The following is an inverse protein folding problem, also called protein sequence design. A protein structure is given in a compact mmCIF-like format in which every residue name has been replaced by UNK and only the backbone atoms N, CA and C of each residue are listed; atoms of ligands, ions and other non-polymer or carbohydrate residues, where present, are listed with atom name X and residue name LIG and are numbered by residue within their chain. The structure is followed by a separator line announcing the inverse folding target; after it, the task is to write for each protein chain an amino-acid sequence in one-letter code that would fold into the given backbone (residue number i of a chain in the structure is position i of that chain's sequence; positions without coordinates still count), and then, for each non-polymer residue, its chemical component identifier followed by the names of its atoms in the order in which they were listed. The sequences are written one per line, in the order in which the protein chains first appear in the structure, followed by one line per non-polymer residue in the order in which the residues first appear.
data_IF_980598368426
#
_entry.id   IF_980598368426
#
_cell.length_a   1.000
_cell.length_b   1.000
_cell.length_c   1.000
_cell.angle_alpha   90.00
_cell.angle_beta   90.00
_cell.angle_gamma   90.00
#
_symmetry.space_group_name_H-M   'P 1'
#
loop_
_entity.id
_entity.type
_entity.pdbx_description
1 polymer ?
#
# COMPACT_ATOMS: atom_id res chain seq x y z
N UNK A 1 5.20 56.23 -3.97
CA UNK A 1 4.84 54.92 -3.37
C UNK A 1 3.89 53.93 -3.08
N UNK A 2 2.51 54.06 -3.93
CA UNK A 2 1.67 53.13 -4.45
C UNK A 2 2.03 52.20 -5.68
N UNK A 3 2.87 52.41 -6.39
CA UNK A 3 3.46 51.29 -7.57
C UNK A 3 4.41 50.52 -6.95
N UNK A 4 4.91 50.54 -5.67
CA UNK A 4 5.90 49.82 -5.23
C UNK A 4 5.45 48.20 -4.50
N UNK A 5 4.23 48.91 -3.67
CA UNK A 5 3.23 47.98 -3.91
C UNK A 5 2.48 46.89 -4.16
N UNK A 6 2.31 47.42 -5.20
CA UNK A 6 1.76 46.77 -6.52
C UNK A 6 2.47 45.87 -7.05
N UNK A 7 3.87 46.00 -7.09
CA UNK A 7 5.03 45.04 -7.55
C UNK A 7 5.03 44.49 -6.24
N UNK A 8 5.35 44.79 -5.52
CA UNK A 8 4.79 43.50 -3.94
C UNK A 8 4.36 42.59 -4.00
N UNK A 9 2.98 42.97 -4.38
CA UNK A 9 1.35 42.27 -4.67
C UNK A 9 1.59 41.41 -5.63
N UNK A 10 2.38 41.69 -7.06
CA UNK A 10 2.35 40.90 -7.77
C UNK A 10 2.87 39.63 -7.92
N UNK A 11 4.14 39.74 -7.34
CA UNK A 11 5.50 38.69 -6.67
C UNK A 11 5.18 38.03 -6.25
N UNK A 12 4.32 38.65 -5.10
CA UNK A 12 4.38 37.14 -3.75
C UNK A 12 3.22 36.16 -4.35
N UNK A 13 1.96 37.07 -5.23
CA UNK A 13 0.79 36.11 -5.96
C UNK A 13 1.86 35.30 -6.79
N UNK A 14 2.45 35.77 -7.93
CA UNK A 14 3.43 34.61 -8.84
C UNK A 14 4.26 33.72 -7.99
N UNK A 15 4.71 34.14 -7.18
CA UNK A 15 5.45 32.81 -6.36
C UNK A 15 4.92 32.12 -5.81
N UNK A 16 3.90 32.47 -4.92
CA UNK A 16 2.83 31.55 -4.06
C UNK A 16 2.09 30.90 -5.47
N UNK A 17 1.60 31.30 -6.16
CA UNK A 17 1.33 30.53 -7.36
C UNK A 17 2.40 29.12 -7.94
N UNK A 18 3.41 29.88 -8.34
CA UNK A 18 4.57 28.55 -8.77
C UNK A 18 5.31 28.03 -7.48
N UNK A 19 4.71 28.19 -6.23
CA UNK A 19 5.39 27.03 -4.92
C UNK A 19 4.04 26.94 -5.16
N UNK A 20 2.83 26.74 -5.31
CA UNK A 20 1.18 25.74 -5.32
C UNK A 20 1.69 24.77 -6.55
N UNK A 21 2.18 25.05 -7.51
CA UNK A 21 2.22 24.45 -8.61
C UNK A 21 3.63 23.53 -8.71
N UNK A 22 4.63 23.87 -8.41
CA UNK A 22 5.79 23.02 -7.97
C UNK A 22 5.65 21.87 -6.88
N UNK A 23 4.88 22.48 -5.76
CA UNK A 23 4.75 21.43 -4.92
C UNK A 23 3.56 20.11 -5.37
N UNK A 24 2.53 20.72 -6.39
CA UNK A 24 1.77 19.84 -7.09
C UNK A 24 2.87 19.00 -7.98
N UNK A 25 3.71 19.49 -8.58
CA UNK A 25 4.90 18.57 -9.16
C UNK A 25 5.32 17.62 -8.81
N UNK A 26 6.04 17.62 -7.27
CA UNK A 26 6.97 17.10 -6.46
C UNK A 26 5.66 15.99 -6.24
N UNK A 27 4.15 15.98 -5.95
CA UNK A 27 3.20 15.30 -5.28
C UNK A 27 2.77 14.43 -6.92
N UNK A 28 2.88 14.74 -7.68
CA UNK A 28 3.10 14.06 -9.14
C UNK A 28 4.61 12.84 -9.45
N UNK A 29 5.15 13.36 -9.23
CA UNK A 29 6.25 12.69 -9.53
C UNK A 29 6.52 11.32 -8.21
N UNK A 30 6.10 11.54 -7.28
CA UNK A 30 5.91 10.16 -6.21
C UNK A 30 5.10 9.14 -6.89
N UNK A 31 3.69 10.13 -7.33
CA UNK A 31 3.00 8.87 -7.95
C UNK A 31 3.71 8.16 -9.17
N UNK A 32 4.33 8.81 -9.98
CA UNK A 32 4.89 8.69 -10.92
C UNK A 32 6.32 7.12 -11.02
N UNK A 33 6.75 7.62 -9.73
CA UNK A 33 7.74 6.29 -8.96
C UNK A 33 7.05 5.15 -9.00
N UNK A 34 5.73 5.27 -8.15
CA UNK A 34 4.85 3.72 -7.98
C UNK A 34 4.08 3.71 -9.54
N UNK A 35 4.10 4.01 -10.28
CA UNK A 35 3.78 3.67 -11.33
C UNK A 35 4.75 2.84 -12.19
N UNK A 36 5.93 3.12 -11.87
CA UNK A 36 7.22 1.71 -12.15
C UNK A 36 6.88 0.24 -11.83
N UNK A 37 6.18 0.60 -10.50
CA UNK A 37 5.42 -0.99 -9.70
C UNK A 37 4.56 -1.38 -10.45
N UNK A 38 4.44 -1.96 -11.58
CA UNK A 38 3.43 -2.75 -12.68
C UNK A 38 2.12 -2.31 -12.24
N UNK A 39 1.46 -1.85 -12.99
CA UNK A 39 -0.08 -2.01 -12.38
C UNK A 39 -0.74 -3.49 -12.30
N UNK A 40 -1.16 -3.66 -11.25
CA UNK A 40 -1.26 -4.60 -10.10
C UNK A 40 -0.54 -4.93 -8.92
N UNK A 41 0.41 -4.56 -8.72
CA UNK A 41 1.54 -4.49 -7.65
C UNK A 41 1.01 -4.57 -6.17
N UNK A 42 1.15 -5.53 -5.53
CA UNK A 42 0.89 -5.72 -3.84
C UNK A 42 2.03 -5.12 -3.11
N UNK A 43 1.21 -4.44 -2.23
CA UNK A 43 1.64 -3.71 -1.08
C UNK A 43 1.05 -4.13 0.57
N UNK A 44 2.08 -4.85 1.26
CA UNK A 44 2.16 -4.68 2.66
C UNK A 44 2.47 -4.16 3.27
N UNK A 45 1.44 -3.32 4.20
CA UNK A 45 1.76 -2.15 5.10
C UNK A 45 1.68 -2.70 6.54
N UNK A 46 2.79 -2.60 6.94
CA UNK A 46 3.31 -3.34 8.43
C UNK A 46 3.19 -1.97 9.23
N UNK A 47 2.26 -1.80 10.48
CA UNK A 47 1.84 -1.39 11.56
C UNK A 47 2.53 -1.40 12.86
N UNK A 48 2.87 -0.94 13.93
CA UNK A 48 2.61 -1.38 15.06
C UNK A 48 1.70 -1.11 15.97
N UNK A 49 0.92 -0.29 15.97
CA UNK A 49 -0.43 0.25 16.62
C UNK A 49 -1.25 0.06 15.75
N UNK A 50 -2.42 0.25 15.94
CA UNK A 50 -3.75 0.46 15.80
C UNK A 50 -3.87 2.38 15.43
N UNK A 51 -4.19 2.90 14.47
CA UNK A 51 -4.16 4.43 14.20
C UNK A 51 -2.91 5.61 13.53
N UNK A 52 -2.18 4.40 13.40
CA UNK A 52 -0.73 4.33 12.38
C UNK A 52 -1.00 4.08 11.49
N UNK A 53 -1.95 3.69 10.64
CA UNK A 53 -2.67 4.10 9.47
C UNK A 53 -3.13 4.95 8.90
N UNK A 54 -4.28 6.07 9.58
CA UNK A 54 -4.51 7.14 9.65
C UNK A 54 -3.87 8.39 10.11
N UNK A 55 -3.00 8.05 10.51
CA UNK A 55 -1.95 9.47 11.26
C UNK A 55 -0.84 9.58 10.22
N UNK A 56 0.03 8.29 9.98
CA UNK A 56 1.13 8.68 9.62
C UNK A 56 0.94 7.92 7.72
N UNK A 57 0.22 6.77 7.57
CA UNK A 57 0.32 6.43 6.13
C UNK A 57 -0.85 6.64 5.80
N UNK A 58 -1.72 7.74 5.36
CA UNK A 58 -3.06 8.03 4.78
C UNK A 58 -2.56 8.39 3.65
N UNK A 59 -1.35 9.63 3.50
CA UNK A 59 -1.26 10.40 2.16
C UNK A 59 -1.05 9.09 1.10
N UNK A 60 0.14 8.01 1.73
CA UNK A 60 0.14 6.93 1.10
C UNK A 60 -0.73 5.96 0.67
N UNK A 61 -1.14 5.40 1.41
CA UNK A 61 -2.38 4.50 1.10
C UNK A 61 -3.22 5.19 0.18
N UNK A 62 -4.01 6.34 -0.37
CA UNK A 62 -4.68 6.78 -0.78
C UNK A 62 -3.70 7.27 -2.17
N UNK A 63 -2.31 7.12 -2.19
CA UNK A 63 -1.67 6.95 -2.89
C UNK A 63 -1.84 5.99 -4.01
N UNK A 64 -1.75 4.86 -3.53
CA UNK A 64 -1.45 3.33 -3.83
C UNK A 64 -3.00 2.68 -4.03
N UNK A 65 -4.01 3.23 -3.52
CA UNK A 65 -5.18 3.07 -4.27
C UNK A 65 -5.86 3.81 -5.17
N UNK A 66 -5.13 5.16 -5.29
CA UNK A 66 -5.29 5.95 -6.73
C UNK A 66 -4.39 5.62 -7.82
N UNK A 67 -3.31 4.22 -7.63
CA UNK A 67 -2.54 3.53 -8.68
C UNK A 67 -2.96 1.85 -8.83
N UNK A 68 -3.94 1.97 -8.37
CA UNK A 68 -5.03 0.22 -8.34
C UNK A 68 -3.96 -0.44 -7.71
N UNK A 69 -3.16 -0.35 -6.65
CA UNK A 69 -2.36 -1.36 -5.69
C UNK A 69 -2.77 -2.07 -4.98
N UNK A 70 -2.88 -3.29 -4.84
CA UNK A 70 -3.18 -4.00 -4.30
C UNK A 70 -2.47 -3.86 -2.34
N UNK A 71 -3.47 -2.95 -1.31
CA UNK A 71 -2.96 -3.00 -0.52
C UNK A 71 -3.34 -4.08 0.64
N UNK A 72 -2.40 -4.17 1.71
CA UNK A 72 -2.41 -5.50 2.80
C UNK A 72 -2.17 -4.81 3.93
N UNK A 73 -2.86 -4.69 5.29
CA UNK A 73 -2.44 -3.82 6.16
C UNK A 73 -2.20 -5.28 7.36
N UNK A 74 -1.06 -5.00 8.09
CA UNK A 74 -0.83 -6.00 9.28
C UNK A 74 -0.07 -4.81 10.00
N UNK A 75 -1.19 -5.17 11.23
CA UNK A 75 -0.70 -4.36 12.57
C UNK A 75 -0.37 -5.63 13.69
N UNK A 76 0.93 -5.11 14.51
CA UNK A 76 1.68 -6.13 15.29
C UNK A 76 0.38 -5.79 16.93
N UNK A 77 -0.19 -5.24 16.58
CA UNK A 77 -0.96 -4.98 17.95
C UNK A 77 -1.97 -4.67 18.03
N UNK A 78 -3.12 -5.25 19.42
CA UNK A 78 -4.69 -4.40 19.24
C UNK A 78 -4.34 -2.48 19.86
N UNK A 79 -3.26 -2.51 20.78
CA UNK A 79 -3.14 -1.35 21.37
C UNK A 79 -3.78 -1.55 22.84
N UNK A 80 -4.16 -2.91 23.66
CA UNK A 80 -4.36 -2.94 24.50
C UNK A 80 -4.38 -2.36 26.24
N UNK A 81 -3.74 -1.28 25.80
CA UNK A 81 -2.65 -0.92 27.50
C UNK A 81 -4.23 0.07 28.23
N UNK A 82 -5.07 0.75 27.68
CA UNK A 82 -6.02 1.19 28.60
C UNK A 82 -7.43 -0.76 28.43
N UNK A 83 -7.24 -1.37 28.27
CA UNK A 83 -8.21 -2.32 27.66
C UNK A 83 -9.46 -2.14 27.28
N UNK A 84 -8.96 -1.36 25.99
CA UNK A 84 -9.59 -0.62 24.89
C UNK A 84 -9.49 -1.53 23.23
N UNK A 85 -8.77 -2.52 23.50
CA UNK A 85 -8.55 -3.31 22.24
C UNK A 85 -9.43 -3.63 21.01
N UNK A 86 -10.96 -4.15 21.71
CA UNK A 86 -11.44 -4.14 20.86
C UNK A 86 -12.12 -3.13 20.15
N UNK A 87 -12.11 -1.88 21.04
CA UNK A 87 -12.76 -1.04 20.48
C UNK A 87 -11.99 -0.39 19.49
N UNK A 88 -10.81 -0.39 19.72
CA UNK A 88 -9.75 0.74 18.48
C UNK A 88 -9.14 -1.05 17.48
N UNK A 89 -9.56 -1.96 17.56
CA UNK A 89 -9.88 -3.17 16.50
C UNK A 89 -10.50 -2.46 15.27
N UNK A 90 -12.26 -2.35 15.72
CA UNK A 90 -13.03 -1.58 15.42
C UNK A 90 -12.72 -0.58 14.47
N UNK A 91 -12.18 0.25 15.44
CA UNK A 91 -11.68 1.75 14.37
C UNK A 91 -10.67 1.47 13.45
N UNK A 92 -9.78 1.07 13.90
CA UNK A 92 -8.78 0.45 12.64
C UNK A 92 -9.37 0.29 11.53
N UNK A 93 -10.48 -1.17 11.44
CA UNK A 93 -11.15 -1.57 10.52
C UNK A 93 -12.08 -0.77 9.82
N UNK A 94 -12.97 0.92 10.92
CA UNK A 94 -12.91 1.30 10.24
C UNK A 94 -12.61 2.17 9.07
N UNK A 95 -11.24 2.74 9.59
CA UNK A 95 -10.45 4.08 9.16
C UNK A 95 -9.88 2.88 7.70
N UNK A 96 -9.57 1.56 7.55
CA UNK A 96 -9.28 0.61 6.61
C UNK A 96 -9.95 0.90 5.71
N UNK A 97 -11.67 0.93 6.37
CA UNK A 97 -12.99 0.77 5.03
C UNK A 97 -12.65 2.49 4.27
N UNK A 98 -12.42 3.59 5.07
CA UNK A 98 -12.58 4.63 4.72
C UNK A 98 -11.34 4.96 3.62
N UNK A 99 -10.10 4.40 4.32
CA UNK A 99 -8.82 4.70 3.00
C UNK A 99 -8.98 3.85 2.23
N UNK A 100 -10.31 3.08 1.69
CA UNK A 100 -10.06 1.87 0.88
C UNK A 100 -9.59 0.45 0.96
N UNK A 101 -9.16 0.39 1.89
CA UNK A 101 -8.29 -1.31 1.99
C UNK A 101 -9.32 -1.72 2.31
N UNK A 102 -9.42 -3.18 2.28
CA UNK A 102 -10.79 -3.76 2.09
C UNK A 102 -10.48 -5.12 3.64
N UNK A 103 -11.96 -5.24 4.05
CA UNK A 103 -11.36 -5.73 5.41
C UNK A 103 -10.77 -7.01 5.68
N UNK A 104 -10.59 -7.83 3.94
CA UNK A 104 -10.06 -9.34 3.84
C UNK A 104 -8.81 -9.67 4.06
N UNK A 105 -8.01 -7.79 3.87
CA UNK A 105 -6.68 -7.55 3.83
C UNK A 105 -6.24 -7.33 4.66
N UNK A 106 -7.02 -7.12 6.11
CA UNK A 106 -6.72 -6.47 7.51
C UNK A 106 -6.36 -7.79 8.07
N UNK A 107 -4.77 -7.21 9.06
CA UNK A 107 -4.67 -8.49 9.86
C UNK A 107 -4.08 -7.68 11.29
N UNK A 108 -4.49 -8.61 12.24
CA UNK A 108 -4.47 -7.68 13.73
C UNK A 108 -3.67 -8.76 14.12
N UNK A 109 -2.84 -8.78 14.80
CA UNK A 109 -1.58 -9.58 15.86
C UNK A 109 -2.11 -9.46 17.10
N UNK A 110 -2.86 -9.87 18.05
CA UNK A 110 -2.88 -9.49 19.19
C UNK A 110 -2.19 -10.67 20.44
N UNK A 111 -2.18 -11.71 19.70
CA UNK A 111 -1.69 -13.01 20.97
C UNK A 111 -0.60 -14.06 19.96
N UNK A 112 0.17 -14.76 21.02
CA UNK A 112 1.25 -15.66 20.80
C UNK A 112 0.39 -16.55 19.38
N UNK A 113 -0.77 -17.26 19.32
CA UNK A 113 -1.34 -18.02 18.31
C UNK A 113 -1.41 -17.01 17.13
N UNK A 114 -1.69 -16.29 17.07
CA UNK A 114 -1.37 -14.77 15.74
C UNK A 114 -0.03 -14.98 15.45
N UNK A 115 0.86 -14.70 15.77
CA UNK A 115 2.71 -15.14 15.64
C UNK A 115 2.79 -16.45 14.90
N UNK A 116 2.22 -17.52 15.54
CA UNK A 116 2.11 -19.12 15.36
C UNK A 116 1.59 -18.82 13.58
N UNK A 117 0.82 -18.38 14.01
CA UNK A 117 -0.02 -18.09 12.48
C UNK A 117 0.27 -17.68 11.02
N UNK A 118 1.41 -16.37 11.34
CA UNK A 118 1.80 -15.52 10.76
C UNK A 118 3.02 -16.17 10.22
N UNK A 119 3.66 -17.34 10.96
CA UNK A 119 4.78 -17.95 10.81
C UNK A 119 4.39 -19.18 9.83
N UNK A 120 3.29 -19.89 10.31
CA UNK A 120 2.64 -20.83 9.27
C UNK A 120 2.38 -20.82 8.00
N UNK A 121 2.25 -19.01 8.15
CA UNK A 121 1.42 -19.03 6.64
C UNK A 121 2.95 -18.84 5.73
N UNK A 122 3.69 -18.01 6.20
CA UNK A 122 5.44 -17.94 6.13
C UNK A 122 5.90 -19.27 5.20
N UNK A 123 5.82 -20.77 6.25
CA UNK A 123 6.33 -21.80 5.85
C UNK A 123 5.11 -22.34 4.84
N UNK A 124 4.07 -22.42 4.70
CA UNK A 124 3.18 -22.40 3.40
C UNK A 124 3.92 -22.06 1.80
N UNK A 125 4.70 -21.13 1.91
CA UNK A 125 5.60 -20.44 1.06
C UNK A 125 6.82 -21.17 0.81
N UNK A 126 6.18 -22.43 0.68
CA UNK A 126 7.73 -23.64 0.36
C UNK A 126 7.49 -23.50 -1.43
N UNK A 127 9.06 -23.74 -1.94
CA UNK A 127 9.35 -23.18 -3.13
C UNK A 127 8.66 -23.53 -4.15
N UNK A 128 8.16 -22.24 -5.22
CA UNK A 128 7.65 -22.63 -6.56
C UNK A 128 8.36 -23.87 -7.72
N UNK A 129 7.57 -25.42 -6.86
CA UNK A 129 8.46 -26.12 -8.17
C UNK A 129 8.29 -25.88 -9.36
N UNK A 130 9.65 -25.45 -10.32
CA UNK A 130 9.37 -25.29 -11.55
C UNK A 130 8.70 -27.09 -11.82
N UNK A 131 7.27 -26.25 -12.58
CA UNK A 131 6.76 -27.22 -14.05
C UNK A 131 7.94 -27.77 -14.90
N UNK A 132 8.10 -29.15 -15.38
CA UNK A 132 9.05 -29.52 -16.03
C UNK A 132 7.69 -29.20 -17.44
N UNK A 133 7.88 -28.38 -18.51
CA UNK A 133 7.50 -28.31 -19.89
C UNK A 133 7.61 -29.46 -20.57
N UNK A 134 6.10 -30.47 -20.39
CA UNK A 134 6.14 -31.43 -21.07
C UNK A 134 6.02 -30.99 -22.24
N UNK A 135 6.96 -31.49 -23.09
CA UNK A 135 6.89 -30.99 -24.78
C UNK A 135 6.39 -32.38 -25.07
N UNK A 136 5.06 -32.16 -25.59
CA UNK A 136 4.43 -32.95 -26.27
C UNK A 136 4.10 -32.59 -28.00
N UNK A 137 5.25 -32.99 -28.64
CA UNK A 137 4.97 -32.66 -29.99
C UNK A 137 5.25 -34.35 -30.47
N UNK A 138 4.33 -34.65 -30.89
CA UNK A 138 3.73 -35.92 -32.01
C UNK A 138 4.87 -35.85 -33.25
N UNK A 139 5.42 -36.63 -33.64
CA UNK A 139 5.81 -37.42 -35.06
C UNK A 139 5.34 -38.63 -35.31
N UNK A 140 4.66 -39.31 -35.94
CA UNK A 140 4.76 -40.36 -36.52
C UNK A 140 5.87 -40.95 -37.36
N UNK A 141 5.29 -42.18 -37.75
CA UNK A 141 6.16 -43.06 -39.23
C UNK A 141 7.25 -43.31 -38.94
N UNK A 142 7.95 -44.85 -38.97
CA UNK A 142 8.24 -45.71 -39.89
C UNK A 142 7.93 -47.08 -39.51
N UNK A 143 6.96 -48.47 -39.63
CA UNK A 143 7.52 -48.47 -41.10
C UNK A 143 7.66 -50.46 -41.03
N UNK A 144 7.24 -51.40 -41.23
CA UNK A 144 7.79 -52.48 -41.10
C UNK A 144 8.94 -53.09 -41.42
N UNK A 145 9.91 -53.98 -40.58
CA UNK A 145 10.67 -54.49 -41.29
C UNK A 145 10.94 -55.67 -40.31
#
# INVERSE_FOLDING_TARGET
MEAMWLLCVAVAVLAWGFLWVWDSSERMKSLEQGGRLGAESRTLLVIAHPDDEAMFFAPTVLGLARLRHWVYLLCFSAGNYYNQGETRKKELLQSCDVLGIPLSSVMIIDNRLSYLRLMCLSEAQGPQQHTPVSQSSDYSSLGMG
#
